data_IF_453253029271
#
_entry.id   IF_453253029271
#
_cell.length_a   1.000
_cell.length_b   1.000
_cell.length_c   1.000
_cell.angle_alpha   90.00
_cell.angle_beta   90.00
_cell.angle_gamma   90.00
#
_symmetry.space_group_name_H-M   'P 1'
#
loop_
_entity.id
_entity.type
_entity.pdbx_description
1 polymer ?
#
# COMPACT_ATOMS: atom_id res chain seq x y z
N UNK A 1 -35.72 -13.13 22.62
CA UNK A 1 -34.35 -12.21 22.30
C UNK A 1 -35.04 -10.52 21.99
N UNK A 2 -34.73 -9.20 22.68
CA UNK A 2 -35.51 -8.24 22.28
C UNK A 2 -34.63 -8.02 20.84
N UNK A 3 -35.50 -6.84 20.03
CA UNK A 3 -35.17 -6.45 18.84
C UNK A 3 -33.87 -5.29 19.29
N UNK A 4 -33.78 -4.86 19.98
CA UNK A 4 -32.91 -3.95 20.16
C UNK A 4 -31.31 -4.54 20.06
N UNK A 5 -30.99 -5.38 20.35
CA UNK A 5 -30.14 -6.50 20.48
C UNK A 5 -29.84 -6.95 18.98
N UNK A 6 -30.53 -7.26 18.60
CA UNK A 6 -30.63 -7.87 16.80
C UNK A 6 -30.27 -6.75 16.06
N UNK A 7 -31.26 -5.47 16.82
CA UNK A 7 -30.71 -4.69 15.61
C UNK A 7 -29.16 -4.05 15.46
N UNK A 8 -28.76 -4.05 16.71
CA UNK A 8 -27.69 -3.59 17.31
C UNK A 8 -26.61 -4.55 16.93
N UNK A 9 -26.67 -5.66 16.86
CA UNK A 9 -25.96 -6.74 15.89
C UNK A 9 -25.72 -6.67 14.44
N UNK A 10 -26.70 -6.03 13.98
CA UNK A 10 -26.90 -5.87 12.66
C UNK A 10 -26.26 -4.90 11.91
N UNK A 11 -26.08 -3.60 13.24
CA UNK A 11 -25.32 -2.83 12.73
C UNK A 11 -23.89 -2.79 12.90
N UNK A 12 -23.32 -3.31 14.05
CA UNK A 12 -22.33 -3.51 14.00
C UNK A 12 -21.76 -5.05 13.23
N UNK A 13 -22.19 -5.43 12.60
CA UNK A 13 -21.68 -6.25 11.43
C UNK A 13 -21.19 -5.44 10.58
N UNK A 14 -23.06 -4.60 10.05
CA UNK A 14 -22.54 -3.72 8.78
C UNK A 14 -21.05 -2.79 9.06
N UNK A 15 -20.71 -2.22 10.12
CA UNK A 15 -19.89 -1.63 10.64
C UNK A 15 -18.24 -2.27 10.11
N UNK A 16 -18.75 -3.54 10.70
CA UNK A 16 -17.39 -4.25 10.70
C UNK A 16 -16.85 -4.73 9.08
N UNK A 17 -18.32 -4.83 8.49
CA UNK A 17 -18.26 -5.31 6.86
C UNK A 17 -17.03 -3.95 6.20
N UNK A 18 -17.79 -2.97 6.91
CA UNK A 18 -17.38 -1.49 5.91
C UNK A 18 -16.17 -1.32 6.10
N UNK A 19 -15.45 -1.54 7.53
CA UNK A 19 -13.98 -0.94 7.63
C UNK A 19 -13.37 -2.64 7.32
N UNK A 20 -13.84 -3.22 7.19
CA UNK A 20 -13.08 -4.61 6.10
C UNK A 20 -12.78 -4.30 4.39
N UNK A 21 -13.82 -3.72 4.15
CA UNK A 21 -13.90 -3.33 3.05
C UNK A 21 -12.76 -1.98 2.39
N UNK A 22 -12.52 -0.96 3.61
CA UNK A 22 -12.13 -0.09 3.49
C UNK A 22 -10.65 -0.65 3.74
N UNK A 23 -10.05 -1.49 4.60
CA UNK A 23 -9.08 -2.07 4.70
C UNK A 23 -8.43 -3.19 3.83
N UNK A 24 -9.42 -3.53 3.13
CA UNK A 24 -8.96 -4.26 1.33
C UNK A 24 -8.38 -3.03 0.69
N UNK A 25 -9.50 -1.68 0.50
CA UNK A 25 -8.51 -1.27 -0.70
C UNK A 25 -7.21 -0.47 -0.45
N UNK A 26 -7.42 0.06 0.82
CA UNK A 26 -5.93 0.48 1.79
C UNK A 26 -4.95 -0.33 1.29
N UNK A 27 -4.91 -1.89 1.59
CA UNK A 27 -4.18 -3.13 1.14
C UNK A 27 -3.48 -2.64 -0.37
N UNK A 28 -4.73 -2.51 -1.51
CA UNK A 28 -4.61 -2.51 -2.57
C UNK A 28 -3.91 -1.40 -2.88
N UNK A 29 -3.84 -0.14 -2.53
CA UNK A 29 -3.38 1.16 -3.23
C UNK A 29 -1.73 1.24 -2.04
N UNK A 30 -2.09 0.38 -0.93
CA UNK A 30 -0.05 0.31 -1.04
C UNK A 30 0.68 -0.62 -1.12
N UNK A 31 0.11 -1.66 -1.72
CA UNK A 31 0.77 -2.61 -2.70
C UNK A 31 1.12 -1.76 -3.80
N UNK A 32 -0.02 -1.04 -4.83
CA UNK A 32 0.42 -0.39 -5.81
C UNK A 32 1.50 1.02 -5.35
N UNK A 33 1.65 1.27 -4.19
CA UNK A 33 2.56 2.11 -4.07
C UNK A 33 3.71 1.79 -4.03
N UNK A 34 4.06 0.51 -3.06
CA UNK A 34 5.61 -0.23 -3.15
C UNK A 34 5.71 -0.78 -4.39
N UNK A 35 4.69 -0.87 -5.27
CA UNK A 35 5.35 -1.62 -6.55
C UNK A 35 6.20 0.03 -7.38
N UNK A 36 5.51 1.14 -7.08
CA UNK A 36 6.38 2.64 -7.27
C UNK A 36 7.47 2.41 -6.92
N UNK A 37 7.56 2.13 -5.80
CA UNK A 37 8.54 2.44 -4.70
C UNK A 37 9.68 1.71 -5.49
N UNK A 38 9.65 0.57 -5.44
CA UNK A 38 10.70 -0.55 -6.14
C UNK A 38 11.13 -0.08 -7.58
N UNK A 39 10.33 0.57 -8.55
CA UNK A 39 10.50 1.04 -9.17
C UNK A 39 11.81 2.12 -9.81
N UNK A 40 11.63 3.03 -8.60
CA UNK A 40 11.95 4.22 -8.39
C UNK A 40 13.41 3.64 -8.08
N UNK A 41 13.04 2.75 -6.67
CA UNK A 41 14.42 2.70 -6.66
C UNK A 41 15.46 1.84 -7.39
N UNK A 42 14.81 1.09 -8.47
CA UNK A 42 16.02 0.29 -9.80
C UNK A 42 16.33 1.47 -9.95
N UNK A 43 15.50 2.48 -10.66
CA UNK A 43 16.18 3.56 -11.23
C UNK A 43 17.44 4.26 -10.68
N UNK A 44 17.22 4.42 -9.39
CA UNK A 44 18.23 5.03 -8.42
C UNK A 44 19.34 4.20 -8.58
N UNK A 45 18.80 2.89 -8.49
CA UNK A 45 20.61 2.45 -8.37
C UNK A 45 21.34 2.22 -9.79
N UNK A 46 20.58 2.42 -10.79
CA UNK A 46 20.57 2.16 -12.11
C UNK A 46 21.52 3.77 -12.50
N UNK A 47 21.10 4.50 -11.93
CA UNK A 47 21.10 5.96 -12.24
C UNK A 47 22.81 5.90 -11.11
N UNK A 48 22.96 5.75 -10.02
CA UNK A 48 24.18 5.63 -9.20
C UNK A 48 25.14 4.75 -9.71
N UNK A 49 24.94 3.35 -10.20
CA UNK A 49 25.99 2.98 -10.86
C UNK A 49 26.57 3.19 -12.92
N UNK A 50 25.78 4.25 -13.20
CA UNK A 50 26.12 4.80 -14.08
C UNK A 50 27.34 6.51 -13.98
N UNK A 51 26.47 6.90 -13.19
CA UNK A 51 27.53 7.60 -12.01
C UNK A 51 28.74 7.35 -11.66
N UNK A 52 28.90 6.11 -11.64
CA UNK A 52 30.18 5.79 -11.28
C UNK A 52 31.53 5.91 -12.10
N UNK A 53 30.29 4.94 -13.03
CA UNK A 53 31.54 4.78 -13.95
C UNK A 53 31.58 5.90 -14.56
N UNK A 54 31.23 7.23 -14.84
CA UNK A 54 31.39 8.41 -15.22
C UNK A 54 32.47 8.90 -14.46
N UNK A 55 32.54 8.70 -13.27
CA UNK A 55 33.52 9.47 -12.82
C UNK A 55 35.10 8.38 -12.77
N UNK A 56 35.04 7.55 -12.93
CA UNK A 56 36.21 6.03 -13.51
C UNK A 56 36.45 6.92 -14.65
N UNK A 57 35.65 7.40 -15.66
CA UNK A 57 36.25 7.43 -16.92
C UNK A 57 36.82 8.83 -17.01
N UNK A 58 36.74 9.57 -15.84
CA UNK A 58 36.87 11.20 -15.93
C UNK A 58 38.42 11.18 -15.68
N UNK A 59 38.89 9.63 -14.78
CA UNK A 59 40.25 9.37 -14.57
C UNK A 59 41.15 9.26 -15.65
#
# INVERSE_FOLDING_TARGET
MSEKIDNRLKDEVESYNALNMQKSEFENKLGAINKEMLKILGKIELLQDLNKLEEKEKK
#
